data_IF_785588262081
#
_entry.id   IF_785588262081
#
_cell.length_a   1.000
_cell.length_b   1.000
_cell.length_c   1.000
_cell.angle_alpha   90.00
_cell.angle_beta   90.00
_cell.angle_gamma   90.00
#
_symmetry.space_group_name_H-M   'P 1'
#
loop_
_entity.id
_entity.type
_entity.pdbx_description
1 polymer ?
#
# COMPACT_ATOMS: atom_id res chain seq x y z
N UNK A 1 47.55 0.63 -36.49
CA UNK A 1 46.48 0.49 -35.40
C UNK A 1 45.16 -0.39 -35.18
N UNK A 2 45.64 -1.52 -34.46
CA UNK A 2 44.78 -2.90 -34.55
C UNK A 2 43.98 -2.80 -33.91
N UNK A 3 42.66 -2.63 -33.59
CA UNK A 3 41.58 -2.40 -32.46
C UNK A 3 41.00 -3.58 -32.26
N UNK A 4 41.39 -4.55 -31.36
CA UNK A 4 41.11 -5.91 -31.37
C UNK A 4 38.83 -6.17 -30.89
N UNK A 5 38.16 -6.60 -31.22
CA UNK A 5 37.19 -6.41 -30.62
C UNK A 5 36.75 -6.91 -29.01
N UNK A 6 36.32 -6.02 -28.02
CA UNK A 6 35.87 -6.64 -26.79
C UNK A 6 34.40 -7.67 -27.09
N UNK A 7 34.80 -8.67 -26.70
CA UNK A 7 33.99 -10.37 -26.27
C UNK A 7 32.89 -9.58 -25.18
N UNK A 8 31.84 -9.36 -24.90
CA UNK A 8 30.80 -8.97 -24.09
C UNK A 8 30.61 -10.43 -23.73
N UNK A 9 31.48 -10.82 -22.45
CA UNK A 9 30.69 -11.86 -21.72
C UNK A 9 29.27 -11.87 -21.28
N UNK A 10 28.55 -12.46 -21.93
CA UNK A 10 26.76 -12.79 -21.37
C UNK A 10 26.87 -13.12 -19.65
N UNK A 11 26.42 -12.28 -18.94
CA UNK A 11 26.12 -12.37 -17.41
C UNK A 11 25.32 -13.95 -17.34
N UNK A 12 25.49 -15.02 -17.03
CA UNK A 12 24.87 -16.27 -16.54
C UNK A 12 23.90 -15.86 -15.76
N UNK A 13 22.98 -15.69 -16.01
CA UNK A 13 21.64 -15.53 -14.65
C UNK A 13 21.11 -16.67 -13.98
N UNK A 14 21.82 -16.48 -12.46
CA UNK A 14 21.61 -18.00 -11.87
C UNK A 14 20.52 -18.24 -11.81
N UNK A 15 20.04 -19.54 -11.99
CA UNK A 15 18.86 -20.23 -12.47
C UNK A 15 18.03 -20.62 -11.16
N UNK A 16 17.08 -20.22 -10.57
CA UNK A 16 15.65 -20.24 -9.37
C UNK A 16 16.00 -21.79 -9.61
N UNK A 17 16.52 -22.11 -8.17
CA UNK A 17 16.60 -23.94 -7.93
C UNK A 17 15.25 -24.49 -8.03
N UNK A 18 15.04 -25.31 -9.03
CA UNK A 18 13.75 -25.90 -9.29
C UNK A 18 13.22 -26.89 -7.74
N UNK A 19 11.85 -26.58 -7.51
CA UNK A 19 11.59 -27.28 -6.34
C UNK A 19 11.63 -28.39 -6.31
N UNK A 20 12.14 -29.45 -5.20
CA UNK A 20 12.51 -30.92 -5.32
C UNK A 20 11.13 -31.22 -5.71
N UNK A 21 11.40 -32.48 -6.37
CA UNK A 21 10.20 -33.51 -6.57
C UNK A 21 9.95 -34.91 -6.03
N UNK A 22 9.41 -34.27 -4.93
CA UNK A 22 9.29 -35.01 -3.72
C UNK A 22 7.60 -36.38 -4.33
N UNK A 23 7.31 -36.20 -5.45
CA UNK A 23 6.08 -37.24 -5.94
C UNK A 23 6.89 -38.17 -6.24
N UNK A 24 8.68 -37.85 -7.00
CA UNK A 24 8.91 -39.16 -7.30
C UNK A 24 9.17 -40.29 -5.85
N UNK A 25 9.46 -39.59 -5.09
CA UNK A 25 10.15 -40.59 -3.84
C UNK A 25 8.63 -41.09 -3.15
N UNK A 26 7.48 -40.86 -3.07
CA UNK A 26 6.70 -41.54 -2.87
C UNK A 26 6.20 -42.42 -3.81
N UNK A 27 6.06 -42.41 -4.93
CA UNK A 27 5.87 -43.68 -5.82
C UNK A 27 6.74 -44.37 -5.53
N UNK A 28 8.16 -44.59 -5.76
CA UNK A 28 9.16 -44.61 -4.94
C UNK A 28 8.84 -45.63 -4.05
N UNK A 29 8.56 -45.43 -2.81
CA UNK A 29 8.38 -45.98 -1.45
C UNK A 29 7.42 -46.85 -1.63
N UNK A 30 6.04 -46.86 -2.21
CA UNK A 30 4.72 -47.51 -2.53
C UNK A 30 5.53 -48.64 -3.08
N UNK A 31 6.08 -48.65 -4.15
CA UNK A 31 6.62 -49.61 -4.73
C UNK A 31 7.26 -50.38 -3.85
N UNK A 32 8.33 -49.79 -3.26
CA UNK A 32 9.09 -50.67 -2.39
C UNK A 32 8.40 -51.33 -1.50
N UNK A 33 7.63 -50.60 -0.81
CA UNK A 33 6.49 -51.34 0.50
C UNK A 33 5.92 -52.25 -0.54
N UNK A 34 5.20 -52.59 -0.97
CA UNK A 34 4.93 -53.16 -1.89
C UNK A 34 5.64 -54.66 -2.41
N UNK A 35 6.72 -54.26 -2.74
CA UNK A 35 8.09 -55.65 -2.85
C UNK A 35 8.12 -55.93 -2.04
N UNK A 36 8.58 -55.14 -0.73
CA UNK A 36 8.62 -55.90 1.01
C UNK A 36 7.71 -56.85 1.41
N UNK A 37 6.01 -56.22 1.05
CA UNK A 37 4.67 -56.47 1.56
C UNK A 37 5.08 -58.25 0.85
N UNK A 38 5.60 -58.16 -0.54
CA UNK A 38 5.47 -59.73 -0.99
C UNK A 38 7.04 -60.55 -1.14
N UNK A 39 7.83 -60.02 -0.26
CA UNK A 39 8.92 -61.11 0.15
C UNK A 39 9.26 -60.85 1.21
N UNK A 40 8.70 -60.81 2.36
CA UNK A 40 8.85 -60.53 3.83
C UNK A 40 7.93 -61.77 4.47
N UNK A 41 9.25 -62.17 5.15
CA UNK A 41 9.03 -63.62 6.32
C UNK A 41 8.18 -63.17 7.64
N UNK A 42 7.28 -63.87 8.10
CA UNK A 42 6.18 -63.30 8.94
C UNK A 42 6.59 -62.91 10.19
N UNK A 43 7.96 -63.77 10.47
CA UNK A 43 8.76 -63.78 11.94
C UNK A 43 9.83 -62.30 12.08
N UNK A 44 9.72 -61.46 11.46
CA UNK A 44 10.70 -60.61 11.65
C UNK A 44 10.26 -59.03 10.63
N UNK A 45 8.95 -58.57 11.12
CA UNK A 45 8.78 -57.54 10.45
C UNK A 45 9.69 -56.08 10.69
N UNK A 46 10.21 -55.79 9.92
CA UNK A 46 11.51 -54.63 9.80
C UNK A 46 10.65 -53.66 9.90
N UNK A 47 11.16 -52.37 10.63
CA UNK A 47 10.31 -50.55 10.99
C UNK A 47 9.96 -50.13 9.94
N UNK A 48 9.16 -50.67 8.60
CA UNK A 48 8.50 -49.99 7.92
C UNK A 48 7.57 -48.97 8.68
N UNK A 49 6.68 -49.26 9.38
CA UNK A 49 5.89 -48.22 10.44
C UNK A 49 6.81 -46.87 10.00
N UNK A 50 8.14 -46.69 11.14
CA UNK A 50 8.43 -45.26 11.19
C UNK A 50 8.62 -44.63 10.01
N UNK A 51 9.35 -45.44 8.96
CA UNK A 51 9.41 -44.38 7.51
C UNK A 51 8.30 -44.04 7.34
N UNK A 52 6.93 -44.69 7.34
CA UNK A 52 5.53 -44.23 6.51
C UNK A 52 5.61 -43.29 7.39
N UNK A 53 5.15 -43.55 8.94
CA UNK A 53 5.10 -41.83 9.72
C UNK A 53 6.14 -40.85 9.27
N UNK A 54 7.47 -40.84 9.10
CA UNK A 54 7.74 -40.04 8.66
C UNK A 54 7.86 -39.23 7.46
N UNK A 55 7.50 -40.10 6.03
CA UNK A 55 7.42 -39.85 5.10
C UNK A 55 5.71 -39.39 5.13
N UNK A 56 5.00 -39.54 6.15
CA UNK A 56 3.57 -38.75 6.24
C UNK A 56 3.65 -37.60 6.24
N UNK A 57 4.69 -37.42 7.57
CA UNK A 57 4.62 -36.15 8.33
C UNK A 57 5.87 -35.48 7.12
N UNK A 58 6.97 -35.63 6.14
CA UNK A 58 7.20 -34.99 5.44
C UNK A 58 6.16 -34.34 3.95
N UNK A 59 5.16 -35.38 3.49
CA UNK A 59 3.96 -34.82 2.99
C UNK A 59 3.52 -34.25 3.60
N UNK A 60 3.00 -34.13 4.83
CA UNK A 60 2.05 -32.64 5.09
C UNK A 60 3.02 -31.77 5.02
N UNK A 61 4.36 -31.69 5.47
CA UNK A 61 5.44 -30.36 5.83
C UNK A 61 5.15 -29.66 4.23
N UNK A 62 5.42 -30.67 3.50
CA UNK A 62 5.56 -30.02 2.00
C UNK A 62 3.93 -29.60 1.39
N UNK A 63 2.48 -29.90 1.94
CA UNK A 63 1.48 -29.26 1.46
C UNK A 63 1.64 -28.30 1.75
N UNK A 64 1.77 -27.93 3.52
CA UNK A 64 1.97 -26.78 4.25
C UNK A 64 2.69 -26.07 3.58
N UNK A 65 3.93 -26.03 2.85
CA UNK A 65 5.06 -25.15 1.68
C UNK A 65 4.24 -24.74 0.44
N UNK A 66 3.56 -25.72 0.06
CA UNK A 66 3.15 -25.65 -1.18
C UNK A 66 1.92 -24.45 -1.23
N UNK A 67 0.63 -24.78 0.37
CA UNK A 67 -0.62 -23.91 0.63
C UNK A 67 0.06 -22.41 0.85
N UNK A 68 1.73 -22.25 1.57
CA UNK A 68 1.67 -21.14 1.86
C UNK A 68 2.23 -20.49 0.37
N UNK A 69 3.18 -20.95 -0.47
CA UNK A 69 3.46 -20.51 -1.83
C UNK A 69 2.33 -20.31 -2.81
N UNK A 70 0.90 -20.78 -2.46
CA UNK A 70 -0.18 -20.34 -3.10
C UNK A 70 -0.71 -19.28 -2.83
N UNK A 71 -0.68 -19.15 -1.59
CA UNK A 71 -1.05 -17.71 -0.70
C UNK A 71 0.12 -16.87 -1.27
N UNK A 72 1.01 -16.69 -0.86
CA UNK A 72 1.91 -15.64 -1.67
C UNK A 72 1.96 -15.35 -3.19
N UNK A 73 1.46 -16.53 -4.27
CA UNK A 73 1.33 -16.19 -5.58
C UNK A 73 -0.35 -15.17 -5.48
N UNK A 74 -0.91 -15.77 -4.87
CA UNK A 74 -2.56 -15.24 -4.48
C UNK A 74 -2.12 -13.82 -4.48
N UNK A 75 -1.61 -13.64 -3.55
CA UNK A 75 -1.36 -11.77 -3.11
C UNK A 75 -0.70 -11.42 -3.63
N UNK A 76 0.12 -12.04 -4.98
CA UNK A 76 0.75 -11.10 -5.76
C UNK A 76 0.02 -10.88 -6.96
N UNK A 77 -1.28 -12.08 -6.96
CA UNK A 77 -2.15 -11.95 -8.20
C UNK A 77 -2.76 -9.98 -7.74
N UNK A 78 -3.29 -10.55 -6.63
CA UNK A 78 -4.29 -9.39 -5.54
C UNK A 78 -3.48 -7.78 -6.18
N UNK A 79 -2.14 -7.92 -5.61
CA UNK A 79 -1.62 -6.41 -6.22
C UNK A 79 -1.49 -6.19 -7.62
N UNK A 80 -1.43 -7.40 -8.64
CA UNK A 80 -1.55 -6.63 -10.07
C UNK A 80 -2.84 -6.70 -10.46
N UNK A 81 -4.21 -6.69 -10.12
CA UNK A 81 -5.34 -6.82 -10.09
C UNK A 81 -5.85 -4.80 -9.93
N UNK A 82 -4.79 -4.60 -8.47
CA UNK A 82 -5.28 -3.54 -7.73
C UNK A 82 -4.09 -2.53 -8.67
N UNK A 83 -3.31 -2.77 -9.04
CA UNK A 83 -2.26 -1.92 -10.22
C UNK A 83 -3.47 -1.30 -11.33
N UNK A 84 -4.16 -2.27 -11.71
CA UNK A 84 -4.56 -2.16 -13.42
C UNK A 84 -6.00 -1.10 -12.71
N UNK A 85 -6.74 -1.25 -11.60
CA UNK A 85 -8.01 -0.86 -11.18
C UNK A 85 -7.62 0.84 -11.12
N UNK A 86 -5.82 0.85 -10.27
CA UNK A 86 -5.56 2.13 -9.79
C UNK A 86 -4.91 2.96 -11.17
N UNK A 87 -4.73 2.65 -12.33
CA UNK A 87 -4.42 3.15 -13.59
C UNK A 87 -5.50 4.07 -13.82
N UNK A 88 -6.85 3.73 -13.85
CA UNK A 88 -7.66 4.45 -13.90
C UNK A 88 -8.12 5.39 -13.17
N UNK A 89 -7.40 5.84 -12.09
CA UNK A 89 -7.39 6.88 -11.19
C UNK A 89 -6.44 7.44 -11.81
N UNK A 90 -5.63 8.08 -12.34
CA UNK A 90 -4.56 8.96 -12.75
C UNK A 90 -5.54 9.73 -13.99
N UNK A 91 -5.04 10.92 -13.64
CA UNK A 91 -5.83 12.55 -13.87
C UNK A 91 -7.38 12.58 -13.48
N UNK A 92 -7.50 11.91 -12.24
CA UNK A 92 -9.09 12.06 -11.33
C UNK A 92 -8.35 12.56 -10.15
N UNK A 93 -9.38 13.51 -9.59
CA UNK A 93 -8.91 13.66 -8.29
C UNK A 93 -9.07 12.63 -7.14
N UNK A 94 -8.02 12.58 -6.12
CA UNK A 94 -7.89 11.67 -5.13
C UNK A 94 -8.45 13.04 -3.61
N UNK A 95 -9.40 12.38 -2.77
CA UNK A 95 -10.26 13.35 -1.76
C UNK A 95 -8.73 12.47 -0.75
N UNK A 96 -8.23 13.17 0.13
CA UNK A 96 -7.12 12.95 1.40
C UNK A 96 -7.24 13.85 2.47
N UNK A 97 -6.46 13.67 3.30
CA UNK A 97 -6.31 14.76 4.18
C UNK A 97 -4.54 14.83 4.24
N UNK A 98 -3.89 14.51 2.41
CA UNK A 98 -2.07 15.34 2.54
C UNK A 98 -2.10 16.57 2.54
N UNK A 99 -1.47 17.23 2.77
CA UNK A 99 -0.68 18.20 2.27
C UNK A 99 -1.12 18.77 1.42
N UNK A 100 -1.76 20.29 1.37
CA UNK A 100 -2.31 21.09 0.11
C UNK A 100 -1.24 21.74 -0.78
N UNK A 101 -1.13 21.36 -1.89
CA UNK A 101 -0.36 22.58 -2.77
C UNK A 101 -1.09 23.64 -3.02
N UNK A 102 -0.24 24.47 -2.45
CA UNK A 102 -1.13 26.24 -2.94
C UNK A 102 -0.15 26.36 -3.72
N UNK A 103 -0.63 27.17 -5.18
CA UNK A 103 -0.16 28.24 -6.09
C UNK A 103 -0.93 29.39 -6.17
N UNK A 104 -1.51 29.80 -5.47
CA UNK A 104 -2.05 31.23 -5.46
C UNK A 104 -3.51 30.96 -6.05
N UNK A 105 -4.58 29.78 -6.17
CA UNK A 105 -5.50 29.72 -6.41
C UNK A 105 -6.33 28.94 -5.67
N UNK A 106 -7.48 29.47 -5.15
CA UNK A 106 -8.31 28.98 -4.35
C UNK A 106 -8.25 27.10 -4.02
N UNK A 107 -8.54 26.52 -2.91
CA UNK A 107 -8.23 24.98 -2.66
C UNK A 107 -10.21 24.65 -2.41
N UNK A 108 -10.74 23.86 -2.63
CA UNK A 108 -11.73 23.31 -2.52
C UNK A 108 -11.27 22.18 -0.91
N UNK A 109 -11.55 22.47 0.00
CA UNK A 109 -11.39 21.82 1.34
C UNK A 109 -12.50 20.99 2.30
N UNK A 110 -12.63 19.87 2.47
CA UNK A 110 -14.39 19.49 2.97
C UNK A 110 -13.46 19.32 4.54
N UNK A 111 -13.85 20.18 5.58
CA UNK A 111 -14.46 19.88 6.82
C UNK A 111 -14.86 19.09 7.44
N UNK A 112 -15.18 18.70 8.61
CA UNK A 112 -15.57 17.57 9.18
C UNK A 112 -15.69 18.32 10.62
N UNK A 113 -16.57 19.28 11.44
CA UNK A 113 -16.60 19.98 12.04
C UNK A 113 -16.87 18.66 13.23
N UNK A 114 -16.18 18.65 14.54
CA UNK A 114 -16.77 17.64 15.78
C UNK A 114 -18.27 17.89 16.10
N UNK A 115 -18.73 16.84 16.38
CA UNK A 115 -20.13 16.50 17.09
C UNK A 115 -19.82 17.98 18.42
N UNK A 116 -20.88 18.72 18.25
CA UNK A 116 -21.12 19.76 20.01
C UNK A 116 -20.26 21.08 19.64
N UNK A 117 -19.40 21.13 18.28
CA UNK A 117 -18.63 22.17 18.21
C UNK A 117 -19.38 23.70 18.22
N UNK A 118 -18.83 24.57 18.55
CA UNK A 118 -19.55 26.00 18.38
C UNK A 118 -18.66 26.46 17.59
N UNK A 119 -17.60 26.42 17.46
CA UNK A 119 -16.88 27.06 16.36
C UNK A 119 -15.66 25.95 15.79
N UNK A 120 -15.25 26.44 14.36
CA UNK A 120 -14.01 26.09 13.44
C UNK A 120 -13.52 26.78 13.06
N UNK A 121 -12.11 26.19 13.46
CA UNK A 121 -10.50 27.23 12.80
C UNK A 121 -10.24 26.22 11.97
N UNK A 122 -9.73 26.68 10.84
CA UNK A 122 -8.46 26.11 9.94
C UNK A 122 -7.21 26.68 10.78
N UNK A 123 -6.28 25.81 10.88
CA UNK A 123 -5.09 26.04 11.38
C UNK A 123 -3.87 25.92 10.01
N UNK A 124 -3.47 26.32 9.58
CA UNK A 124 -2.41 26.50 8.45
C UNK A 124 -0.91 25.91 8.82
N UNK A 125 -0.33 25.41 8.62
CA UNK A 125 1.26 25.06 8.91
C UNK A 125 1.91 24.77 7.50
N UNK A 126 3.38 25.36 7.76
CA UNK A 126 3.72 25.16 6.69
C UNK A 126 4.89 24.03 6.95
N UNK A 127 5.72 23.78 5.51
CA UNK A 127 7.22 22.52 5.53
C UNK A 127 7.24 22.38 6.81
N UNK A 128 7.70 23.34 7.67
CA UNK A 128 9.00 23.55 8.71
C UNK A 128 7.62 23.49 9.88
N UNK A 129 6.20 23.26 9.86
CA UNK A 129 5.56 23.06 11.10
C UNK A 129 5.22 24.24 11.77
N UNK A 130 5.58 25.19 11.47
CA UNK A 130 5.02 26.79 11.82
C UNK A 130 3.84 27.12 11.23
N UNK A 131 2.78 27.61 12.37
CA UNK A 131 1.71 28.61 12.19
C UNK A 131 1.66 29.46 11.32
N UNK A 132 1.26 29.43 10.08
CA UNK A 132 1.34 30.44 9.02
C UNK A 132 0.10 31.05 8.45
N UNK A 133 -1.12 30.55 9.13
CA UNK A 133 -2.54 31.22 9.25
C UNK A 133 -3.50 30.69 10.16
N UNK A 134 -4.44 31.17 10.66
CA UNK A 134 -5.35 30.78 11.50
C UNK A 134 -6.66 31.64 11.05
N UNK A 135 -7.78 30.73 10.28
CA UNK A 135 -9.21 30.78 9.92
C UNK A 135 -9.99 30.77 10.77
N UNK A 136 -11.24 31.68 11.20
CA UNK A 136 -12.40 31.32 11.61
C UNK A 136 -13.63 30.59 9.89
N UNK A 137 -13.92 29.65 10.28
CA UNK A 137 -15.04 29.23 9.37
C UNK A 137 -16.20 29.23 9.91
N UNK A 138 -17.52 28.53 9.08
CA UNK A 138 -18.36 27.97 9.48
C UNK A 138 -18.55 26.41 9.80
N UNK A 139 -19.12 26.56 11.29
CA UNK A 139 -19.39 25.31 11.55
C UNK A 139 -20.42 24.35 10.89
N UNK A 140 -19.76 23.94 9.07
CA UNK A 140 -20.10 23.40 8.81
C UNK A 140 -19.20 21.94 7.65
N UNK A 141 -19.63 20.90 7.36
CA UNK A 141 -19.59 19.70 6.39
C UNK A 141 -19.67 19.76 5.06
N UNK A 142 -20.06 21.06 4.52
CA UNK A 142 -19.94 22.02 3.25
C UNK A 142 -18.64 22.20 2.80
N UNK A 143 -18.17 22.18 1.48
CA UNK A 143 -16.89 22.54 1.13
C UNK A 143 -16.53 23.51 1.10
N UNK A 144 -15.18 24.08 1.46
CA UNK A 144 -15.16 25.31 1.84
C UNK A 144 -14.04 25.55 1.14
N UNK A 145 -13.72 27.01 0.55
CA UNK A 145 -12.66 27.35 -1.04
C UNK A 145 -11.90 28.34 0.44
N UNK A 146 -10.58 27.30 0.32
CA UNK A 146 -9.59 28.14 1.21
C UNK A 146 -9.07 29.44 0.11
N UNK A 147 -8.44 30.78 0.67
CA UNK A 147 -7.92 31.10 -0.20
C UNK A 147 -6.41 31.30 -0.08
N UNK A 148 -6.19 31.13 0.74
CA UNK A 148 -4.74 31.23 1.02
C UNK A 148 -4.05 31.97 1.84
N UNK A 149 -5.07 33.07 2.39
CA UNK A 149 -4.27 34.17 3.11
C UNK A 149 -3.88 33.50 4.36
N UNK A 150 -2.14 34.55 4.73
CA UNK A 150 -1.71 34.68 5.68
C UNK A 150 -2.12 35.01 7.14
N UNK A 151 -1.34 34.94 8.53
CA UNK A 151 -1.79 36.20 9.69
C UNK A 151 -1.79 37.52 9.51
N UNK A 152 -1.09 37.55 8.38
CA UNK A 152 -1.14 39.72 8.27
C UNK A 152 -1.94 39.86 7.46
N UNK A 153 -2.89 38.74 6.64
CA UNK A 153 -3.80 38.90 5.22
C UNK A 153 -3.34 39.13 4.34
N UNK A 154 -2.25 39.04 3.80
CA UNK A 154 -1.29 38.80 2.60
C UNK A 154 -1.16 37.54 2.11
N UNK A 155 -1.31 36.77 1.30
CA UNK A 155 -1.77 35.90 0.25
C UNK A 155 0.07 34.96 0.45
N UNK A 156 -0.32 33.53 1.32
CA UNK A 156 0.73 32.98 0.98
C UNK A 156 1.67 32.56 0.20
N UNK A 157 2.96 32.22 0.01
CA UNK A 157 3.78 31.98 -1.12
C UNK A 157 3.16 30.59 -1.44
N UNK A 158 3.16 30.58 -2.54
CA UNK A 158 2.77 29.03 -3.47
C UNK A 158 4.01 27.89 -3.07
N UNK A 159 3.45 26.99 -2.47
CA UNK A 159 4.19 25.73 -1.53
C UNK A 159 3.20 24.44 -1.22
N UNK A 160 3.79 23.51 -0.37
CA UNK A 160 2.91 22.60 0.43
C UNK A 160 2.30 23.69 1.93
N UNK A 161 1.49 22.74 2.32
CA UNK A 161 0.67 23.54 3.76
C UNK A 161 0.14 22.39 4.15
N UNK A 162 0.47 21.83 5.63
CA UNK A 162 -0.54 21.07 6.17
C UNK A 162 -1.70 22.01 6.78
N UNK A 163 -3.18 21.50 6.89
CA UNK A 163 -3.93 22.43 7.31
C UNK A 163 -5.01 21.20 8.34
N UNK A 164 -4.97 21.79 9.49
CA UNK A 164 -6.01 21.05 10.34
C UNK A 164 -7.25 22.08 10.94
N UNK A 165 -8.22 21.05 10.87
CA UNK A 165 -9.56 21.68 11.69
C UNK A 165 -9.59 21.48 12.89
N UNK A 166 -9.27 22.64 13.80
CA UNK A 166 -9.67 22.69 15.55
C UNK A 166 -11.17 23.16 15.70
N UNK A 167 -12.18 21.56 16.06
CA UNK A 167 -13.29 22.30 16.33
C UNK A 167 -13.74 22.65 18.05
N UNK A 168 -13.69 23.69 18.23
CA UNK A 168 -14.40 24.85 19.06
C UNK A 168 -15.31 24.45 20.22
N UNK A 169 -15.37 23.96 21.38
CA UNK A 169 -16.70 24.33 21.88
C UNK A 169 -16.53 25.21 22.91
N UNK A 170 -17.31 26.70 23.14
CA UNK A 170 -16.58 27.95 23.50
C UNK A 170 -15.17 28.10 22.93
N UNK A 171 -14.10 28.58 23.98
CA UNK A 171 -12.42 28.60 23.42
C UNK A 171 -12.13 27.37 24.11
N UNK A 172 -12.49 26.54 24.64
CA UNK A 172 -11.82 24.60 24.56
C UNK A 172 -11.99 24.34 23.07
N UNK A 173 -10.85 23.69 23.06
CA UNK A 173 -10.46 23.04 21.31
C UNK A 173 -11.02 21.33 21.71
N UNK A 174 -11.93 20.97 21.34
CA UNK A 174 -12.53 19.46 21.41
C UNK A 174 -12.15 18.48 20.36
N UNK A 175 -11.63 18.89 19.86
CA UNK A 175 -10.75 17.85 18.65
C UNK A 175 -10.15 18.81 17.93
N UNK A 176 -8.84 18.12 16.92
CA UNK A 176 -8.16 18.39 15.91
C UNK A 176 -7.90 17.55 14.94
N UNK A 177 -8.08 17.95 13.97
CA UNK A 177 -8.16 16.86 12.87
C UNK A 177 -7.44 17.31 11.51
N UNK A 178 -6.62 16.87 10.28
CA UNK A 178 -6.62 17.15 9.20
C UNK A 178 -7.64 17.12 8.55
N UNK A 179 -7.48 18.38 7.45
CA UNK A 179 -8.75 18.26 6.67
C UNK A 179 -8.34 17.72 5.13
N UNK A 180 -9.38 17.00 4.81
CA UNK A 180 -9.34 16.69 3.30
C UNK A 180 -9.21 17.57 2.19
N UNK A 181 -8.71 17.17 1.51
CA UNK A 181 -8.99 18.16 0.19
C UNK A 181 -8.76 16.76 -1.34
N UNK A 182 -9.05 17.39 -2.33
CA UNK A 182 -9.11 16.81 -3.78
C UNK A 182 -7.75 17.40 -4.44
N UNK A 183 -7.01 16.09 -4.53
CA UNK A 183 -5.77 16.88 -5.27
C UNK A 183 -5.44 15.87 -6.58
N UNK A 184 -5.53 16.34 -7.64
CA UNK A 184 -5.06 15.36 -8.85
C UNK A 184 -3.92 14.05 -8.51
N UNK A 185 -4.21 12.80 -9.01
CA UNK A 185 -3.37 11.93 -9.30
C UNK A 185 -2.80 12.01 -10.66
N UNK A 186 -1.39 12.26 -10.45
CA UNK A 186 -0.39 11.90 -11.47
C UNK A 186 0.13 10.59 -11.41
N UNK A 187 0.66 9.74 -10.46
CA UNK A 187 1.34 8.27 -10.65
C UNK A 187 0.10 7.04 -9.63
N UNK A 188 0.11 6.22 -10.31
CA UNK A 188 -0.60 5.31 -9.00
C UNK A 188 1.12 3.96 -9.10
N UNK A 189 1.19 3.67 -7.82
CA UNK A 189 2.81 2.88 -6.89
C UNK A 189 1.86 1.75 -6.86
N UNK A 190 2.02 0.97 -7.14
CA UNK A 190 2.50 -0.75 -6.67
C UNK A 190 3.49 -1.38 -5.81
N UNK A 191 3.25 -2.48 -4.96
CA UNK A 191 4.14 -3.36 -4.77
C UNK A 191 5.34 -2.92 -3.81
N UNK A 192 5.58 -1.75 -3.25
CA UNK A 192 6.38 -1.25 -2.21
C UNK A 192 6.00 -1.76 -0.64
N UNK A 193 6.31 -2.00 0.89
CA UNK A 193 6.11 -2.70 1.94
C UNK A 193 5.09 -1.54 2.72
N UNK A 194 4.60 -0.74 1.93
CA UNK A 194 3.37 0.13 2.40
C UNK A 194 2.48 0.11 1.26
N UNK A 195 2.55 -1.09 0.19
CA UNK A 195 1.19 -1.26 -0.22
C UNK A 195 1.47 -0.61 -1.58
N UNK A 196 0.32 -0.31 -1.84
CA UNK A 196 0.08 0.30 -3.17
C UNK A 196 -0.21 2.05 -2.61
N UNK A 197 0.20 2.94 -3.37
CA UNK A 197 0.47 4.38 -3.14
C UNK A 197 0.26 5.12 -4.57
N UNK A 198 -0.37 6.41 -4.32
CA UNK A 198 -0.91 7.50 -5.50
C UNK A 198 -0.29 8.69 -5.02
N UNK A 199 0.77 9.10 -6.17
CA UNK A 199 1.32 10.38 -6.69
C UNK A 199 0.88 11.30 -6.75
N UNK A 200 0.05 12.12 -5.80
CA UNK A 200 -0.64 13.59 -5.50
C UNK A 200 0.59 14.88 -6.86
N UNK A 201 -0.43 15.51 -7.57
CA UNK A 201 0.06 16.71 -7.45
C UNK A 201 1.09 17.56 -6.62
N UNK A 202 2.63 17.70 -7.12
CA UNK A 202 3.16 18.30 -5.89
C UNK A 202 4.17 17.53 -5.34
N UNK A 203 3.97 16.52 -5.92
CA UNK A 203 4.97 15.14 -5.49
C UNK A 203 4.44 14.21 -4.19
N UNK A 204 3.39 14.78 -3.67
CA UNK A 204 2.95 13.91 -2.12
C UNK A 204 2.36 12.56 -2.80
N UNK A 205 3.26 11.51 -2.28
CA UNK A 205 2.70 10.35 -1.85
C UNK A 205 1.64 9.96 -1.06
N UNK A 206 0.63 9.71 -1.35
CA UNK A 206 -0.12 9.18 -0.25
C UNK A 206 -0.80 7.90 -0.51
N UNK A 207 -0.70 6.91 0.36
CA UNK A 207 -1.42 5.07 0.65
C UNK A 207 -2.57 5.32 -0.18
N UNK A 208 -3.15 4.46 -0.79
CA UNK A 208 -4.58 4.37 -1.16
C UNK A 208 -5.59 3.96 -0.20
N UNK A 209 -5.07 3.88 1.19
CA UNK A 209 -5.78 3.40 2.21
C UNK A 209 -6.13 4.88 3.03
N UNK A 210 -5.51 5.55 2.74
CA UNK A 210 -6.04 7.39 3.08
C UNK A 210 -6.46 7.91 2.17
N UNK A 211 -7.17 7.54 0.82
CA UNK A 211 -8.09 7.87 -0.07
C UNK A 211 -9.59 7.37 -0.10
N UNK A 212 -10.33 8.65 0.70
CA UNK A 212 -11.70 8.46 0.70
C UNK A 212 -12.69 8.68 -0.31
N UNK A 213 -12.18 9.42 -1.34
CA UNK A 213 -13.13 9.69 -2.68
C UNK A 213 -12.50 10.22 -3.69
N UNK A 214 -13.19 9.52 -4.80
CA UNK A 214 -12.22 10.05 -6.33
C UNK A 214 -13.67 10.80 -7.06
N UNK A 215 -13.18 11.48 -7.30
CA UNK A 215 -14.05 12.19 -8.41
C UNK A 215 -13.22 12.86 -10.20
N UNK A 216 -14.30 12.75 -11.13
CA UNK A 216 -13.24 13.35 -12.20
C UNK A 216 -12.95 14.90 -12.26
N UNK A 217 -11.88 15.49 -12.70
CA UNK A 217 -11.73 17.00 -12.58
C UNK A 217 -13.05 18.08 -12.84
N UNK A 218 -12.98 18.85 -11.50
CA UNK A 218 -13.57 20.14 -12.95
C UNK A 218 -12.78 20.89 -13.27
N UNK A 219 -13.16 21.14 -14.50
CA UNK A 219 -13.01 21.84 -15.50
C UNK A 219 -13.20 23.67 -15.08
#
# INVERSE_FOLDING_TARGET
MDISPVTSAASANPGTPAPPKITSDFNTFLRMLTVQMQNQDPMNPIDSADYAVQLATFSGVEQQVRTNQLLADLQGRFQQFGMADMASWIGKEARSDAPVLYQGTPVTLSPTPAVGATRAVLAVRDTAGNLVSREEIPVSAEPYQWLGGGMDGTPLPSGLYSISLESLNGETVIDSRPVEHYARVVEARGGGTNGTSLLLEGGIEVPTARVTALRSPQG
#
